data_IF_829372962738
#
_entry.id   IF_829372962738
#
_cell.length_a   1.000
_cell.length_b   1.000
_cell.length_c   1.000
_cell.angle_alpha   90.00
_cell.angle_beta   90.00
_cell.angle_gamma   90.00
#
_symmetry.space_group_name_H-M   'P 1'
#
loop_
_entity.id
_entity.type
_entity.pdbx_description
1 polymer ?
#
# COMPACT_ATOMS: atom_id res chain seq x y z
N UNK A 1 -5.94 -38.96 -15.20
CA UNK A 1 -4.71 -39.33 -14.63
C UNK A 1 -4.38 -38.00 -13.25
N UNK A 2 -4.28 -38.11 -12.11
CA UNK A 2 -4.42 -37.31 -11.31
C UNK A 2 -3.17 -36.78 -11.34
N UNK A 3 -3.25 -35.38 -10.94
CA UNK A 3 -1.77 -34.26 -11.29
C UNK A 3 -1.25 -34.63 -9.96
N UNK A 4 0.19 -34.61 -9.78
CA UNK A 4 1.20 -34.94 -8.73
C UNK A 4 0.80 -33.82 -7.55
N UNK A 5 1.01 -34.08 -6.75
CA UNK A 5 1.03 -33.39 -5.46
C UNK A 5 2.01 -33.36 -5.10
N UNK A 6 3.40 -32.89 -5.60
CA UNK A 6 4.71 -32.66 -4.95
C UNK A 6 5.46 -31.50 -4.84
N UNK A 7 4.39 -30.34 -5.12
CA UNK A 7 5.10 -28.79 -5.00
C UNK A 7 4.38 -27.95 -3.66
N UNK A 8 4.34 -29.08 -2.43
CA UNK A 8 3.72 -28.00 -1.48
C UNK A 8 4.74 -27.93 -0.27
N UNK A 9 6.14 -28.99 -0.09
CA UNK A 9 7.07 -29.00 0.97
C UNK A 9 8.10 -27.91 0.59
N UNK A 10 7.90 -26.96 0.55
CA UNK A 10 9.35 -26.40 1.14
C UNK A 10 9.41 -24.30 1.60
N UNK A 11 8.51 -24.36 1.65
CA UNK A 11 8.20 -22.80 1.74
C UNK A 11 7.58 -22.78 3.01
N UNK A 12 8.56 -22.72 4.66
CA UNK A 12 8.61 -22.45 5.88
C UNK A 12 9.70 -21.60 5.82
N UNK A 13 9.32 -19.82 6.11
CA UNK A 13 10.19 -18.75 6.44
C UNK A 13 10.31 -18.92 7.41
N UNK A 14 12.10 -19.07 7.68
CA UNK A 14 12.62 -19.00 8.71
C UNK A 14 12.93 -17.53 9.52
N UNK A 15 12.22 -17.32 10.25
CA UNK A 15 12.02 -15.78 10.83
C UNK A 15 13.29 -15.93 11.71
N UNK A 16 13.91 -14.85 11.82
CA UNK A 16 14.84 -14.41 12.39
C UNK A 16 14.01 -13.71 13.90
N UNK A 17 14.16 -13.83 14.82
CA UNK A 17 13.61 -13.01 15.93
C UNK A 17 13.87 -11.71 15.95
N UNK A 18 13.04 -10.29 15.35
CA UNK A 18 13.03 -9.35 15.76
C UNK A 18 12.84 -8.87 17.74
N UNK A 19 13.77 -8.58 17.64
CA UNK A 19 13.67 -7.77 19.27
C UNK A 19 12.89 -6.42 19.66
N UNK A 20 11.90 -6.20 19.97
CA UNK A 20 10.95 -4.78 20.32
C UNK A 20 12.25 -4.07 21.09
N UNK A 21 12.38 -3.20 20.33
CA UNK A 21 13.33 -1.43 20.48
C UNK A 21 12.88 -1.14 22.09
N UNK A 22 13.79 -1.41 23.13
CA UNK A 22 13.67 -0.13 23.94
C UNK A 22 13.54 0.98 23.70
N UNK A 23 11.64 1.80 24.14
CA UNK A 23 11.61 3.00 23.72
C UNK A 23 12.47 3.91 24.94
N UNK A 24 13.03 4.72 24.40
CA UNK A 24 13.97 5.76 25.00
C UNK A 24 12.86 6.86 25.57
N UNK A 25 12.99 7.95 26.79
CA UNK A 25 12.03 8.67 26.72
C UNK A 25 12.20 9.70 26.17
N UNK A 26 11.53 10.86 25.73
CA UNK A 26 10.89 11.50 24.59
C UNK A 26 11.94 13.12 25.24
N UNK A 27 12.93 13.37 24.10
CA UNK A 27 13.62 14.95 24.12
C UNK A 27 12.89 15.76 23.16
N UNK A 28 13.00 16.66 24.18
CA UNK A 28 12.18 18.03 23.29
C UNK A 28 13.39 18.59 22.10
N UNK A 29 12.89 18.77 21.41
CA UNK A 29 13.79 19.49 20.45
C UNK A 29 13.53 19.38 18.70
N UNK A 30 12.35 21.05 18.41
CA UNK A 30 11.84 21.37 17.58
C UNK A 30 12.77 20.93 15.86
N UNK A 31 14.19 20.94 16.58
CA UNK A 31 15.22 21.35 15.18
C UNK A 31 15.70 20.28 14.70
N UNK A 32 15.43 18.60 16.04
CA UNK A 32 15.68 17.82 16.00
C UNK A 32 14.58 16.83 15.27
N UNK A 33 13.00 17.32 15.50
CA UNK A 33 11.71 16.59 14.72
C UNK A 33 12.41 16.93 12.76
N UNK A 34 13.04 17.93 12.86
CA UNK A 34 12.65 17.67 10.85
C UNK A 34 13.48 16.76 10.58
N UNK A 35 14.76 17.00 11.06
CA UNK A 35 16.16 16.09 10.88
C UNK A 35 15.58 14.63 11.37
N UNK A 36 14.80 14.20 11.97
CA UNK A 36 14.55 12.92 12.16
C UNK A 36 13.23 12.42 11.52
N UNK A 37 12.08 13.41 10.69
CA UNK A 37 11.36 13.12 9.74
C UNK A 37 11.90 12.47 8.35
N UNK A 38 12.87 13.93 7.92
CA UNK A 38 13.84 13.57 7.03
C UNK A 38 14.84 12.09 6.41
N UNK A 39 14.88 11.62 7.62
CA UNK A 39 16.15 10.37 7.68
C UNK A 39 15.06 9.46 7.39
N UNK A 40 13.69 9.48 8.29
CA UNK A 40 13.13 8.38 8.00
C UNK A 40 12.37 8.45 6.64
N UNK A 41 12.26 9.66 5.83
CA UNK A 41 11.68 9.43 4.72
C UNK A 41 12.75 8.78 3.67
N UNK A 42 13.88 9.50 4.00
CA UNK A 42 15.56 8.57 3.30
C UNK A 42 15.57 7.10 3.39
N UNK A 43 15.40 6.04 4.60
CA UNK A 43 15.49 5.20 4.75
C UNK A 43 14.66 4.51 4.40
N UNK A 44 13.07 4.96 4.58
CA UNK A 44 12.00 4.20 3.66
C UNK A 44 12.33 4.40 2.35
N UNK A 45 12.50 5.62 1.62
CA UNK A 45 13.05 5.60 0.21
C UNK A 45 14.00 4.24 -0.21
N UNK A 46 14.88 3.92 0.59
CA UNK A 46 16.18 3.17 -0.14
C UNK A 46 15.57 1.58 -0.11
N UNK A 47 14.67 1.36 1.29
CA UNK A 47 14.51 0.41 1.74
C UNK A 47 13.47 -0.09 0.59
N UNK A 48 12.49 0.93 -0.02
CA UNK A 48 11.66 0.85 -1.12
C UNK A 48 11.93 0.52 -2.42
N UNK A 49 13.61 1.20 -2.71
CA UNK A 49 14.10 1.09 -4.17
C UNK A 49 14.88 -0.28 -4.07
N UNK A 50 15.63 -1.18 -2.62
CA UNK A 50 16.09 -2.10 -2.90
C UNK A 50 14.60 -3.36 -2.93
N UNK A 51 13.86 -3.00 -2.17
CA UNK A 51 12.21 -3.92 -2.61
C UNK A 51 11.56 -3.58 -4.08
N UNK A 52 11.44 -2.84 -5.00
CA UNK A 52 11.15 -2.95 -6.16
C UNK A 52 12.10 -4.07 -6.83
N UNK A 53 13.15 -4.14 -7.03
CA UNK A 53 13.80 -5.47 -8.38
C UNK A 53 13.26 -6.14 -7.08
N UNK A 54 12.78 -7.04 -5.72
CA UNK A 54 12.28 -8.17 -5.31
C UNK A 54 10.96 -8.17 -6.10
N UNK A 55 10.24 -7.58 -5.73
CA UNK A 55 8.87 -7.48 -6.13
C UNK A 55 8.90 -7.63 -7.91
N UNK A 56 9.94 -7.26 -8.74
CA UNK A 56 9.69 -7.79 -10.15
C UNK A 56 9.89 -9.29 -10.17
N UNK A 57 10.51 -10.23 -9.05
CA UNK A 57 11.02 -11.56 -9.39
C UNK A 57 9.95 -12.24 -9.23
N UNK A 58 9.42 -13.22 -9.73
CA UNK A 58 8.09 -14.51 -9.61
C UNK A 58 7.19 -13.66 -10.53
N UNK A 59 6.84 -12.85 -11.26
CA UNK A 59 5.88 -12.05 -11.07
C UNK A 59 4.66 -11.85 -10.23
N UNK A 60 5.01 -12.08 -9.14
CA UNK A 60 3.90 -11.22 -8.24
C UNK A 60 3.05 -10.34 -8.16
N UNK A 61 3.35 -9.55 -8.77
CA UNK A 61 2.44 -8.30 -9.36
C UNK A 61 1.81 -9.11 -10.74
N UNK A 62 1.84 -9.72 -10.80
CA UNK A 62 1.34 -10.47 -12.57
C UNK A 62 1.11 -9.33 -13.41
N UNK A 63 2.34 -8.66 -13.38
CA UNK A 63 2.22 -7.75 -14.38
C UNK A 63 2.62 -8.50 -16.12
N UNK A 64 3.19 -10.07 -15.91
CA UNK A 64 3.01 -10.57 -17.19
C UNK A 64 1.08 -10.59 -17.67
N UNK A 65 0.92 -11.24 -16.90
CA UNK A 65 -0.81 -11.20 -17.83
C UNK A 65 -1.09 -9.57 -18.18
N UNK A 66 -0.75 -8.04 -17.43
CA UNK A 66 -1.07 -7.64 -18.26
C UNK A 66 -0.49 -7.33 -19.53
N UNK A 67 0.98 -7.63 -19.52
CA UNK A 67 1.36 -7.60 -20.77
C UNK A 67 0.96 -8.61 -21.99
N UNK A 68 0.51 -9.34 -21.57
CA UNK A 68 -0.60 -10.39 -22.48
C UNK A 68 -1.91 -9.89 -22.88
N UNK A 69 -2.35 -9.98 -22.14
CA UNK A 69 -3.89 -9.08 -22.39
C UNK A 69 -4.13 -7.78 -22.11
N UNK A 70 -4.48 -7.15 -22.77
CA UNK A 70 -4.79 -5.37 -22.91
C UNK A 70 -6.18 -5.12 -22.45
N UNK A 71 -6.83 -6.04 -22.40
CA UNK A 71 -7.96 -5.49 -21.69
C UNK A 71 -7.62 -6.18 -20.05
N UNK A 72 -6.69 -6.86 -19.32
CA UNK A 72 -6.84 -7.26 -18.18
C UNK A 72 -6.40 -6.07 -16.94
N UNK A 73 -6.73 -5.73 -15.88
CA UNK A 73 -6.37 -5.24 -14.80
C UNK A 73 -5.96 -6.01 -13.79
N UNK A 74 -4.75 -5.11 -12.48
CA UNK A 74 -4.60 -5.76 -11.50
C UNK A 74 -5.71 -6.40 -10.67
N UNK A 75 -5.40 -7.28 -9.72
CA UNK A 75 -6.56 -7.82 -8.97
C UNK A 75 -7.04 -6.80 -7.84
N UNK A 76 -6.19 -5.88 -7.44
CA UNK A 76 -6.23 -5.13 -7.03
C UNK A 76 -7.47 -3.98 -7.22
N UNK A 77 -7.04 -3.50 -7.98
CA UNK A 77 -7.87 -2.95 -9.00
C UNK A 77 -9.36 -3.32 -9.45
N UNK A 78 -9.19 -4.57 -9.73
CA UNK A 78 -10.53 -5.19 -10.24
C UNK A 78 -11.75 -4.86 -9.22
N UNK A 79 -10.93 -5.43 -7.89
CA UNK A 79 -11.91 -5.25 -6.47
C UNK A 79 -13.05 -4.25 -6.69
N UNK A 80 -12.39 -3.46 -7.01
CA UNK A 80 -12.96 -2.00 -6.61
C UNK A 80 -13.01 -0.93 -8.12
N UNK A 81 -12.48 -1.19 -9.11
CA UNK A 81 -12.90 -0.45 -10.09
C UNK A 81 -14.40 -0.25 -10.96
N UNK A 82 -15.52 -1.21 -10.07
CA UNK A 82 -17.18 -0.78 -10.46
C UNK A 82 -17.56 0.43 -9.59
N UNK A 83 -16.59 0.96 -8.46
CA UNK A 83 -17.07 1.96 -7.56
C UNK A 83 -17.12 3.17 -8.41
N UNK A 84 -16.36 3.19 -9.27
CA UNK A 84 -15.86 4.74 -10.02
C UNK A 84 -16.59 4.76 -11.12
N UNK A 85 -17.32 4.12 -11.65
CA UNK A 85 -18.29 4.27 -12.31
C UNK A 85 -17.57 4.47 -13.73
N UNK A 86 -18.48 5.29 -15.02
CA UNK A 86 -17.31 5.54 -16.21
C UNK A 86 -16.09 5.99 -15.85
N UNK A 87 -14.63 5.71 -16.10
CA UNK A 87 -13.32 6.74 -16.02
C UNK A 87 -12.82 7.55 -17.60
N UNK A 88 -14.16 7.50 -18.70
CA UNK A 88 -13.80 7.54 -19.89
C UNK A 88 -13.83 8.95 -19.98
N UNK A 89 -12.43 9.72 -20.03
CA UNK A 89 -11.94 11.08 -19.93
C UNK A 89 -11.72 11.91 -18.85
N UNK A 90 -11.75 11.06 -18.00
CA UNK A 90 -11.55 11.25 -16.50
C UNK A 90 -10.15 11.43 -16.05
N UNK A 91 -9.22 12.73 -15.16
CA UNK A 91 -8.19 12.89 -14.80
C UNK A 91 -7.93 11.41 -13.36
N UNK A 92 -6.84 10.75 -13.57
CA UNK A 92 -7.09 10.00 -12.07
C UNK A 92 -5.55 10.38 -11.52
N UNK A 93 -5.46 10.21 -10.43
CA UNK A 93 -4.28 10.12 -9.85
C UNK A 93 -3.87 9.00 -9.21
N UNK A 94 -2.84 8.39 -8.72
CA UNK A 94 -2.64 7.23 -7.89
C UNK A 94 -1.56 7.56 -7.31
N UNK A 95 -1.95 7.70 -6.00
CA UNK A 95 -0.46 8.17 -4.92
C UNK A 95 0.12 6.41 -4.18
N UNK A 96 1.20 6.82 -4.29
CA UNK A 96 2.10 5.55 -3.78
C UNK A 96 1.60 4.46 -4.57
N UNK A 97 1.76 4.66 -5.70
CA UNK A 97 1.63 3.70 -6.78
C UNK A 97 2.69 2.23 -7.14
N UNK A 98 3.77 2.53 -6.50
CA UNK A 98 4.98 1.53 -6.18
C UNK A 98 5.34 0.80 -8.12
N UNK A 99 5.17 -0.10 -8.58
CA UNK A 99 5.44 -0.74 -9.95
C UNK A 99 4.27 -0.21 -11.03
N UNK A 100 2.88 0.61 -10.60
CA UNK A 100 1.88 0.67 -10.90
C UNK A 100 0.98 -0.18 -12.16
N UNK A 101 1.41 -1.38 -11.56
CA UNK A 101 0.00 -2.01 -12.50
C UNK A 101 -0.89 -1.69 -12.35
N UNK A 102 -2.00 -0.87 -10.75
CA UNK A 102 -3.32 -0.72 -11.01
C UNK A 102 -3.55 0.72 -11.56
N UNK A 103 -1.98 1.88 -11.53
CA UNK A 103 -2.61 3.12 -12.45
C UNK A 103 -2.26 2.63 -14.31
N UNK A 104 -1.87 2.02 -14.65
CA UNK A 104 -1.70 0.96 -15.73
C UNK A 104 -3.78 0.57 -16.01
N UNK A 105 -3.80 0.30 -15.22
CA UNK A 105 -5.68 -0.28 -15.21
C UNK A 105 -5.88 0.75 -15.65
N UNK A 106 -6.24 1.91 -15.27
CA UNK A 106 -6.88 3.00 -15.14
C UNK A 106 -6.63 3.58 -17.10
N UNK A 107 -5.84 3.63 -17.36
CA UNK A 107 -5.62 3.77 -18.62
C UNK A 107 -6.44 3.06 -19.95
N UNK A 108 -6.48 1.71 -19.29
CA UNK A 108 -7.13 0.46 -20.34
C UNK A 108 -8.81 0.88 -19.90
N UNK A 109 -9.55 1.36 -18.73
CA UNK A 109 -10.77 2.04 -18.48
C UNK A 109 -11.15 3.51 -19.01
N UNK A 110 -9.97 3.80 -19.55
CA UNK A 110 -10.46 4.98 -20.46
C UNK A 110 -10.22 6.29 -19.97
N UNK A 111 -9.34 6.49 -18.80
CA UNK A 111 -9.22 7.71 -18.21
C UNK A 111 -8.18 8.52 -19.58
N UNK A 112 -8.14 9.80 -19.41
CA UNK A 112 -7.90 10.78 -20.35
C UNK A 112 -6.68 11.16 -20.19
N UNK A 113 -5.95 11.25 -18.64
CA UNK A 113 -4.99 11.96 -17.85
C UNK A 113 -4.87 10.93 -16.70
N UNK A 114 -3.31 10.05 -16.53
CA UNK A 114 -2.80 9.26 -15.47
C UNK A 114 -1.61 9.61 -14.90
N UNK A 115 -1.94 9.80 -13.54
CA UNK A 115 -0.61 10.01 -12.78
C UNK A 115 0.00 9.22 -11.69
N UNK A 116 0.84 8.22 -11.94
CA UNK A 116 1.22 7.62 -10.84
C UNK A 116 2.66 8.02 -10.15
N UNK A 117 2.44 8.55 -8.47
CA UNK A 117 3.47 9.10 -7.78
C UNK A 117 3.65 7.89 -6.94
N UNK A 118 4.93 7.90 -6.94
CA UNK A 118 5.88 7.09 -5.63
C UNK A 118 6.61 8.04 -5.01
N UNK A 119 7.16 7.14 -3.73
CA UNK A 119 8.91 7.92 -3.57
C UNK A 119 10.03 7.01 -4.41
N UNK A 120 9.72 6.07 -4.34
CA UNK A 120 10.72 4.94 -4.93
C UNK A 120 11.05 5.33 -6.41
N UNK A 121 12.25 5.75 -6.94
CA UNK A 121 12.67 5.76 -7.95
C UNK A 121 12.67 4.70 -8.62
N UNK A 122 13.09 3.62 -7.97
CA UNK A 122 13.93 1.98 -8.71
C UNK A 122 12.10 1.62 -8.85
N UNK A 123 11.10 1.98 -8.15
CA UNK A 123 9.69 1.15 -8.19
C UNK A 123 9.06 2.06 -9.52
N UNK A 124 9.23 3.22 -10.20
CA UNK A 124 8.76 4.28 -11.29
C UNK A 124 9.53 3.98 -12.30
N UNK A 125 10.88 3.25 -12.30
CA UNK A 125 11.54 3.10 -13.69
C UNK A 125 11.03 1.64 -13.65
N UNK A 126 10.30 0.55 -12.98
CA UNK A 126 9.87 -0.24 -13.52
C UNK A 126 8.33 -0.04 -14.00
N UNK A 127 7.67 1.11 -13.35
CA UNK A 127 6.26 1.47 -13.78
C UNK A 127 6.36 1.77 -15.03
N UNK A 128 7.32 2.52 -15.62
CA UNK A 128 7.45 3.15 -16.96
C UNK A 128 7.63 2.01 -17.80
N UNK A 129 8.39 1.46 -17.95
CA UNK A 129 9.10 -0.13 -18.34
C UNK A 129 7.50 -0.56 -18.74
N UNK A 130 6.96 -1.52 -17.76
CA UNK A 130 5.91 -1.91 -17.52
C UNK A 130 4.72 -1.17 -18.52
N UNK A 131 4.64 -0.28 -18.12
CA UNK A 131 3.74 1.36 -19.09
C UNK A 131 3.91 0.85 -20.80
N UNK A 132 5.27 1.72 -20.70
CA UNK A 132 5.93 1.39 -22.46
C UNK A 132 5.43 -0.28 -22.96
N UNK A 133 5.63 -1.23 -22.50
CA UNK A 133 5.15 -2.69 -22.85
C UNK A 133 3.92 -2.94 -22.79
N UNK A 134 2.93 -2.13 -21.93
CA UNK A 134 1.94 -2.41 -22.11
C UNK A 134 1.43 -0.98 -22.89
N UNK A 135 1.62 -0.50 -23.55
CA UNK A 135 1.28 0.65 -24.90
C UNK A 135 0.71 1.21 -23.98
N UNK A 136 0.42 1.43 -22.74
CA UNK A 136 -0.48 2.77 -21.60
C UNK A 136 0.24 3.94 -21.14
N UNK A 137 -0.58 5.05 -22.08
CA UNK A 137 0.16 6.64 -21.81
C UNK A 137 -0.66 6.59 -20.43
N UNK A 138 0.97 6.38 -19.41
CA UNK A 138 0.55 7.21 -17.98
C UNK A 138 1.93 8.12 -17.54
N UNK A 139 1.44 8.84 -16.76
CA UNK A 139 3.18 9.72 -16.26
C UNK A 139 3.04 9.50 -14.91
N UNK A 140 4.96 8.93 -14.92
CA UNK A 140 5.10 8.50 -13.39
C UNK A 140 6.00 9.64 -12.78
N UNK A 141 5.82 10.10 -11.61
CA UNK A 141 6.38 11.44 -10.95
C UNK A 141 6.89 10.65 -9.60
N UNK A 142 8.29 11.20 -9.68
CA UNK A 142 9.11 10.45 -8.35
C UNK A 142 8.86 11.90 -7.42
N UNK A 143 8.24 11.41 -6.54
CA UNK A 143 7.91 12.31 -5.31
C UNK A 143 6.94 11.68 -4.15
N UNK A 144 7.80 12.63 -2.53
CA UNK A 144 7.11 12.22 -1.12
C UNK A 144 5.27 12.59 -1.77
N UNK A 145 4.85 11.73 -0.91
CA UNK A 145 2.98 12.19 -1.14
C UNK A 145 2.79 13.55 -0.58
N UNK A 146 3.50 13.62 0.40
CA UNK A 146 3.34 15.08 0.92
C UNK A 146 3.65 16.37 0.44
N UNK A 147 4.30 16.08 -0.71
CA UNK A 147 4.80 16.89 -1.85
C UNK A 147 4.19 16.71 -3.40
N UNK A 148 2.89 15.76 -3.50
CA UNK A 148 2.44 15.63 -4.41
C UNK A 148 1.48 16.60 -5.38
N UNK A 149 1.20 17.50 -4.20
CA UNK A 149 0.57 19.24 -4.60
C UNK A 149 1.49 20.33 -5.40
N UNK A 150 2.65 20.08 -5.09
CA UNK A 150 3.95 20.92 -5.84
C UNK A 150 4.22 20.45 -7.01
N UNK A 151 4.53 19.02 -6.73
CA UNK A 151 4.98 17.73 -7.68
C UNK A 151 4.31 17.84 -9.25
N UNK A 152 2.77 17.74 -8.48
CA UNK A 152 1.79 17.98 -10.10
C UNK A 152 1.15 18.70 -9.64
N UNK A 153 0.48 19.05 -11.60
CA UNK A 153 -0.26 20.29 -12.39
C UNK A 153 -1.71 19.87 -11.98
N UNK A 154 -2.37 20.56 -12.18
CA UNK A 154 -3.65 20.38 -11.95
C UNK A 154 -4.99 19.89 -11.08
N UNK A 155 -6.11 19.47 -11.14
CA UNK A 155 -6.44 18.55 -10.24
C UNK A 155 -6.76 17.63 -10.66
N UNK A 156 -8.10 16.46 -9.98
CA UNK A 156 -8.22 14.87 -10.52
C UNK A 156 -9.89 14.90 -10.54
N UNK A 157 -10.65 14.34 -10.87
CA UNK A 157 -11.94 13.52 -11.15
C UNK A 157 -11.20 12.03 -9.81
N UNK A 158 -10.24 11.70 -9.71
CA UNK A 158 -10.44 10.70 -9.12
C UNK A 158 -8.77 10.54 -8.37
N UNK A 159 -8.79 10.45 -7.33
CA UNK A 159 -7.45 10.29 -6.40
C UNK A 159 -7.65 8.67 -5.67
N UNK A 160 -6.36 8.10 -5.63
CA UNK A 160 -6.68 6.72 -5.52
C UNK A 160 -5.44 6.60 -4.96
N UNK A 161 -5.50 5.58 -3.62
CA UNK A 161 -4.45 4.81 -3.36
C UNK A 161 -4.95 3.36 -2.50
N UNK A 162 -3.59 2.73 -3.09
CA UNK A 162 -3.67 1.26 -2.19
C UNK A 162 -2.58 0.57 -2.36
N UNK A 163 -2.16 -0.81 -1.75
CA UNK A 163 -2.63 -1.16 -0.33
C UNK A 163 -1.55 -0.94 0.45
N UNK A 164 -1.55 -0.95 1.83
CA UNK A 164 -0.30 -0.98 2.80
C UNK A 164 0.17 0.15 2.56
N UNK A 165 0.20 1.24 2.44
CA UNK A 165 0.46 3.00 2.46
C UNK A 165 0.46 3.65 3.07
N UNK A 166 -0.15 3.88 4.40
CA UNK A 166 -0.24 4.19 5.42
C UNK A 166 0.47 4.16 6.58
N UNK A 167 0.93 2.72 6.85
CA UNK A 167 1.89 2.61 7.22
C UNK A 167 2.98 3.88 7.23
N UNK A 168 3.46 4.09 5.94
CA UNK A 168 4.66 4.24 5.64
C UNK A 168 4.59 5.97 5.85
N UNK A 169 3.66 6.49 6.83
CA UNK A 169 3.06 8.20 6.77
C UNK A 169 3.04 8.35 8.25
N UNK A 170 4.08 9.67 8.70
CA UNK A 170 4.05 10.10 10.03
C UNK A 170 2.80 10.76 10.26
N UNK A 171 2.62 11.63 9.26
CA UNK A 171 1.09 12.66 9.34
C UNK A 171 -0.37 12.23 8.79
N UNK A 172 -1.09 12.10 9.22
CA UNK A 172 -2.53 11.64 8.59
C UNK A 172 -2.68 12.79 7.90
N UNK A 173 -2.94 13.53 9.03
CA UNK A 173 -3.90 14.38 8.75
C UNK A 173 -3.54 15.77 7.46
N UNK A 174 -1.98 16.06 7.42
CA UNK A 174 -1.25 16.58 6.33
C UNK A 174 -1.55 15.73 4.92
N UNK A 175 -1.64 14.65 5.39
CA UNK A 175 -1.96 13.66 3.81
C UNK A 175 -3.45 13.73 3.56
N UNK A 176 -3.97 13.69 4.71
CA UNK A 176 -5.79 13.77 4.08
C UNK A 176 -5.81 15.65 3.19
N UNK A 177 -4.86 16.49 3.72
CA UNK A 177 -4.92 17.95 3.36
C UNK A 177 -4.88 17.52 1.73
N UNK A 178 -3.63 16.78 1.62
CA UNK A 178 -2.66 16.75 0.42
C UNK A 178 -3.86 16.34 -0.71
N UNK A 179 -4.86 15.30 -0.52
CA UNK A 179 -6.04 14.52 -1.06
C UNK A 179 -6.85 14.92 -1.73
N UNK A 180 -7.28 16.46 -0.76
CA UNK A 180 -8.40 17.22 -0.48
C UNK A 180 -7.68 18.31 -1.56
N UNK A 181 -6.53 18.57 -1.34
CA UNK A 181 -5.95 19.91 -2.34
C UNK A 181 -5.46 19.57 -3.97
N UNK A 182 -6.11 17.69 -4.31
CA UNK A 182 -5.48 17.50 -5.96
C UNK A 182 -7.16 17.22 -5.89
N UNK A 183 -8.21 17.15 -5.54
CA UNK A 183 -9.41 16.71 -5.67
C UNK A 183 -10.06 18.15 -6.74
N UNK A 184 -10.58 17.80 -7.85
CA UNK A 184 -11.71 18.43 -8.32
C UNK A 184 -12.81 18.95 -7.28
N UNK A 185 -13.30 19.89 -7.33
CA UNK A 185 -15.24 19.73 -6.77
C UNK A 185 -15.61 18.84 -7.65
N UNK A 186 -16.43 17.80 -6.75
CA UNK A 186 -17.01 16.91 -6.93
C UNK A 186 -16.56 15.76 -7.47
N UNK A 187 -14.86 15.60 -7.43
CA UNK A 187 -13.83 14.84 -7.38
C UNK A 187 -14.42 13.99 -6.38
N UNK A 188 -13.69 12.20 -6.50
CA UNK A 188 -13.36 11.29 -5.82
C UNK A 188 -12.60 10.59 -5.11
N UNK A 189 -12.40 10.56 -3.29
CA UNK A 189 -11.10 9.79 -3.44
C UNK A 189 -11.85 8.80 -2.84
N UNK A 190 -10.55 7.49 -3.53
CA UNK A 190 -10.47 6.13 -2.91
C UNK A 190 -9.19 5.94 -1.96
N UNK A 191 -9.59 4.78 -1.05
CA UNK A 191 -8.60 4.00 -0.16
C UNK A 191 -9.02 2.84 -0.08
N UNK A 192 -8.14 2.45 -0.33
CA UNK A 192 -7.94 0.28 0.34
C UNK A 192 -7.44 -0.04 1.10
N UNK A 193 -6.59 -0.25 2.12
CA UNK A 193 -5.27 -0.59 2.76
C UNK A 193 -5.99 -1.36 3.91
N UNK A 194 -4.63 -2.01 4.47
CA UNK A 194 -4.85 -3.11 5.41
C UNK A 194 -5.47 -2.07 6.80
N UNK A 195 -6.36 -3.40 7.63
CA UNK A 195 -6.77 -2.73 8.85
C UNK A 195 -5.74 -2.24 9.78
N UNK A 196 -5.95 -1.01 10.51
CA UNK A 196 -4.87 -0.38 11.63
C UNK A 196 -5.19 -2.18 12.56
N UNK A 197 -6.41 -2.75 12.78
CA UNK A 197 -6.09 -4.04 13.81
C UNK A 197 -5.34 -5.07 13.60
N UNK A 198 -5.62 -5.35 11.69
CA UNK A 198 -4.49 -6.52 11.56
C UNK A 198 -3.32 -5.85 11.43
N UNK A 199 -3.02 -4.46 11.22
CA UNK A 199 -0.92 -4.58 11.97
C UNK A 199 -0.59 -4.09 13.51
N UNK A 200 -1.65 -4.14 14.26
CA UNK A 200 -1.06 -4.61 15.50
C UNK A 200 -0.94 -5.97 16.25
N UNK A 201 -1.33 -6.88 15.18
CA UNK A 201 -1.18 -8.67 15.19
C UNK A 201 0.15 -8.69 15.22
N UNK A 202 1.29 -9.82 16.43
CA UNK A 202 2.55 -10.01 15.84
C UNK A 202 2.09 -11.10 14.94
N UNK A 203 3.46 -11.13 14.36
CA UNK A 203 3.99 -12.61 13.51
C UNK A 203 4.32 -13.49 13.99
N UNK A 204 4.65 -13.79 15.59
CA UNK A 204 4.41 -15.27 16.27
C UNK A 204 3.03 -15.94 16.54
N UNK A 205 2.45 -16.46 16.20
CA UNK A 205 1.12 -17.12 16.16
C UNK A 205 1.31 -18.51 16.63
N UNK A 206 2.24 -18.47 17.67
CA UNK A 206 2.52 -20.10 18.54
C UNK A 206 1.38 -20.55 19.24
N UNK A 207 1.06 -19.18 19.71
CA UNK A 207 0.14 -19.27 20.79
C UNK A 207 -0.90 -18.61 20.61
N UNK A 208 -1.69 -18.45 19.59
CA UNK A 208 -2.59 -17.68 18.71
C UNK A 208 -2.34 -15.79 18.25
N UNK A 209 -3.44 -15.56 17.89
CA UNK A 209 -3.15 -14.43 17.47
C UNK A 209 -2.94 -13.16 18.73
N UNK A 210 -1.90 -12.17 19.05
CA UNK A 210 -1.76 -11.62 20.53
C UNK A 210 -1.75 -9.83 19.22
N UNK A 211 -1.99 -9.06 20.07
CA UNK A 211 -1.69 -7.78 20.09
C UNK A 211 -0.26 -7.47 20.75
N UNK A 212 0.58 -7.04 19.76
CA UNK A 212 2.06 -6.45 20.16
C UNK A 212 2.26 -5.58 19.74
N UNK A 213 1.68 -5.00 18.80
CA UNK A 213 2.09 -3.35 18.50
C UNK A 213 0.65 -2.36 18.91
N UNK A 214 0.97 -0.70 18.61
CA UNK A 214 -0.14 0.14 19.27
C UNK A 214 -1.07 -0.22 18.03
N UNK A 215 -2.62 -0.18 18.74
CA UNK A 215 -3.86 0.65 17.60
C UNK A 215 -3.52 2.04 17.27
N UNK A 216 -3.19 2.83 18.22
CA UNK A 216 -2.96 4.42 18.15
C UNK A 216 -1.97 4.81 17.82
N UNK A 217 -2.01 6.19 17.38
CA UNK A 217 -0.74 6.84 16.62
C UNK A 217 0.04 7.25 17.57
N UNK A 218 1.82 7.07 17.67
CA UNK A 218 2.50 7.43 18.26
C UNK A 218 3.30 8.25 17.80
N UNK A 219 3.93 9.04 18.93
CA UNK A 219 4.98 10.55 17.99
C UNK A 219 6.13 9.85 17.48
N UNK A 220 6.89 8.96 17.93
CA UNK A 220 7.77 8.08 17.43
C UNK A 220 7.30 6.99 16.33
N UNK A 221 8.15 6.62 15.49
CA UNK A 221 7.43 5.50 14.70
C UNK A 221 7.80 4.16 14.66
N UNK A 222 7.60 2.73 15.03
CA UNK A 222 8.12 1.34 14.77
C UNK A 222 9.58 1.94 14.16
N UNK A 223 10.34 1.42 14.43
CA UNK A 223 11.82 1.18 13.56
C UNK A 223 12.17 -0.56 13.43
N UNK A 224 12.13 -0.83 12.27
CA UNK A 224 12.24 -2.18 12.05
C UNK A 224 13.61 -2.46 11.40
N UNK A 225 14.28 -2.90 11.28
CA UNK A 225 15.79 -3.80 10.70
C UNK A 225 15.49 -4.92 10.26
N UNK A 226 15.00 -4.67 9.63
CA UNK A 226 14.46 -6.53 8.35
C UNK A 226 14.71 -6.15 6.61
N UNK A 227 15.27 -7.91 6.65
CA UNK A 227 15.54 -8.05 5.53
C UNK A 227 14.51 -9.06 4.50
N UNK A 228 13.51 -9.38 5.13
CA UNK A 228 12.34 -9.87 4.52
C UNK A 228 10.77 -9.20 3.63
N UNK A 229 10.39 -9.67 2.98
CA UNK A 229 9.37 -9.25 2.53
C UNK A 229 7.98 -10.39 2.29
N UNK A 230 6.95 -9.53 1.86
CA UNK A 230 6.01 -10.91 1.50
C UNK A 230 6.31 -11.57 0.14
N UNK A 231 7.06 -10.82 -1.05
CA UNK A 231 8.08 -11.47 -1.77
C UNK A 231 8.91 -12.17 -1.54
N UNK A 232 8.80 -13.75 -1.14
CA UNK A 232 10.31 -14.44 -1.25
C UNK A 232 10.35 -15.56 -2.10
N UNK A 233 11.44 -15.80 -3.22
CA UNK A 233 11.68 -16.55 -4.19
C UNK A 233 13.27 -17.27 -3.80
N UNK A 234 13.87 -18.34 -4.03
CA UNK A 234 14.93 -18.60 -4.50
C UNK A 234 15.75 -17.40 -5.64
N UNK A 235 16.52 -17.40 -5.04
CA UNK A 235 17.40 -16.06 -5.58
C UNK A 235 16.97 -14.55 -6.09
N UNK A 236 15.88 -14.61 -4.97
CA UNK A 236 16.10 -13.09 -4.65
C UNK A 236 16.58 -12.17 -4.85
N UNK A 237 16.93 -10.86 -5.40
CA UNK A 237 17.61 -9.96 -4.57
C UNK A 237 17.48 -9.71 -3.50
N UNK A 238 18.36 -9.25 -2.95
CA UNK A 238 17.91 -8.94 -1.00
C UNK A 238 17.91 -7.52 -0.58
N UNK A 239 17.26 -7.40 -0.05
CA UNK A 239 17.29 -5.98 0.58
C UNK A 239 18.75 -5.71 1.68
N UNK A 240 19.08 -4.54 1.32
CA UNK A 240 20.57 -4.17 1.98
C UNK A 240 20.27 -3.20 2.66
N UNK A 241 19.05 -2.02 2.29
CA UNK A 241 18.74 -1.19 3.40
C UNK A 241 17.93 -1.56 4.22
N UNK A 242 18.09 -2.19 5.09
CA UNK A 242 17.09 -2.93 6.22
C UNK A 242 16.25 -1.87 7.08
N UNK A 243 16.66 -1.13 7.14
CA UNK A 243 16.17 0.32 7.76
C UNK A 243 14.62 0.61 7.52
N UNK A 244 13.48 0.72 7.93
CA UNK A 244 12.48 1.05 7.73
C UNK A 244 11.76 1.51 9.10
N UNK A 245 10.74 2.76 8.65
CA UNK A 245 10.29 3.40 10.06
C UNK A 245 8.41 3.25 9.24
N UNK A 246 7.67 2.98 10.23
CA UNK A 246 6.17 2.62 10.30
C UNK A 246 5.37 3.06 11.50
N UNK A 247 3.99 3.74 10.96
CA UNK A 247 3.01 4.34 11.89
C UNK A 247 1.97 3.45 12.04
N UNK A 248 0.85 3.72 13.29
CA UNK A 248 -0.14 2.48 13.18
C UNK A 248 -1.12 3.88 12.93
N UNK A 249 -2.15 4.28 12.13
CA UNK A 249 -2.99 5.35 12.06
C UNK A 249 -4.30 4.80 12.60
N UNK A 250 -4.92 4.77 14.05
CA UNK A 250 -6.69 3.91 14.20
C UNK A 250 -7.43 4.52 13.04
N UNK A 251 -8.91 3.36 12.51
CA UNK A 251 -9.54 4.27 11.44
C UNK A 251 -10.30 5.21 12.14
N UNK A 252 -10.40 5.87 13.16
CA UNK A 252 -10.87 6.52 13.66
C UNK A 252 -10.30 8.12 13.50
N UNK A 253 -8.61 8.35 13.83
CA UNK A 253 -8.02 9.09 13.08
C UNK A 253 -7.82 9.32 11.55
N UNK A 254 -8.01 8.24 10.79
CA UNK A 254 -7.87 8.19 9.07
C UNK A 254 -9.47 9.11 8.77
N UNK A 255 -10.37 8.69 9.25
CA UNK A 255 -11.75 8.97 8.74
C UNK A 255 -11.97 10.81 9.29
N UNK A 256 -11.35 10.87 10.64
CA UNK A 256 -11.38 12.14 11.32
C UNK A 256 -10.42 13.31 10.33
N UNK A 257 -9.45 12.48 10.20
CA UNK A 257 -8.48 13.40 8.85
C UNK A 257 -9.22 13.86 8.02
N UNK A 258 -10.15 13.05 7.01
CA UNK A 258 -10.35 13.42 5.66
C UNK A 258 -11.43 14.08 5.96
N UNK A 259 -12.13 14.09 6.79
CA UNK A 259 -13.80 15.25 7.20
C UNK A 259 -12.86 16.73 7.64
N UNK A 260 -12.12 16.39 8.36
CA UNK A 260 -11.39 17.93 8.92
C UNK A 260 -10.46 18.66 7.31
N UNK A 261 -10.23 17.45 6.45
CA UNK A 261 -9.40 17.78 4.89
C UNK A 261 -10.52 18.97 4.42
N UNK A 262 -12.01 18.40 4.37
CA UNK A 262 -12.87 18.75 4.11
C UNK A 262 -13.78 18.11 2.93
N UNK A 263 -13.37 17.12 2.91
CA UNK A 263 -13.96 15.52 2.30
C UNK A 263 -15.38 15.20 2.75
N UNK A 264 -16.21 14.43 1.91
CA UNK A 264 -17.30 13.77 2.74
C UNK A 264 -17.10 12.26 2.62
N UNK A 265 -17.52 11.66 3.50
CA UNK A 265 -17.04 10.42 3.67
C UNK A 265 -18.36 9.64 3.14
N UNK A 266 -18.30 8.88 1.58
CA UNK A 266 -19.54 8.69 1.29
C UNK A 266 -20.38 6.73 1.84
N UNK A 267 -18.77 6.27 1.97
CA UNK A 267 -18.65 4.90 2.60
C UNK A 267 -17.64 4.63 3.58
N UNK A 268 -17.48 3.70 4.07
CA UNK A 268 -16.65 3.21 5.26
C UNK A 268 -16.56 1.43 4.93
N UNK A 269 -16.11 0.77 4.02
CA UNK A 269 -15.81 -0.81 4.42
C UNK A 269 -15.15 -1.30 5.43
N UNK A 270 -15.35 -2.46 6.05
CA UNK A 270 -14.85 -3.41 6.42
C UNK A 270 -14.83 -4.63 6.27
N UNK A 271 -13.56 -5.84 6.06
CA UNK A 271 -13.83 -6.72 5.05
C UNK A 271 -12.37 -7.43 6.21
N UNK A 272 -13.13 -8.82 6.00
CA UNK A 272 -12.16 -9.71 6.89
C UNK A 272 -11.12 -10.26 6.01
N UNK A 273 -10.51 -9.57 4.86
CA UNK A 273 -9.60 -9.71 3.68
C UNK A 273 -8.76 -9.07 3.53
N UNK A 274 -7.29 -10.18 3.90
CA UNK A 274 -6.36 -9.30 3.18
C UNK A 274 -5.58 -9.30 1.92
N UNK A 275 -4.91 -8.95 1.50
CA UNK A 275 -3.94 -8.81 0.00
C UNK A 275 -2.79 -9.87 0.32
N UNK A 276 -2.20 -10.38 1.17
CA UNK A 276 -1.29 -11.09 1.36
C UNK A 276 -1.51 -11.68 2.36
N UNK A 277 -0.79 -13.29 2.68
CA UNK A 277 -0.94 -14.32 4.17
C UNK A 277 -0.39 -13.69 4.75
N UNK A 278 -0.15 -13.28 6.04
CA UNK A 278 0.96 -12.77 6.99
C UNK A 278 1.33 -14.31 7.73
N UNK A 279 -0.25 -14.94 7.90
CA UNK A 279 0.23 -16.45 8.72
C UNK A 279 -0.38 -17.59 8.05
N UNK A 280 0.59 -18.47 7.12
CA UNK A 280 0.03 -19.10 6.17
C UNK A 280 -0.45 -20.48 6.99
N UNK A 281 -0.54 -20.75 8.27
CA UNK A 281 -0.98 -21.67 9.07
C UNK A 281 -2.79 -21.52 9.21
N UNK A 282 -2.89 -20.35 9.37
CA UNK A 282 -3.97 -19.87 10.23
C UNK A 282 -5.09 -19.20 9.05
N UNK A 283 -4.56 -18.97 7.45
CA UNK A 283 -4.95 -18.48 6.47
C UNK A 283 -5.64 -19.56 5.41
N UNK A 284 -6.51 -19.39 4.51
CA UNK A 284 -6.61 -19.87 3.17
C UNK A 284 -6.84 -18.80 2.33
N UNK A 285 -6.14 -19.15 1.00
CA UNK A 285 -6.66 -18.01 -0.08
C UNK A 285 -8.24 -18.28 -0.61
N UNK A 286 -8.99 -17.73 -1.23
CA UNK A 286 -10.07 -17.45 -1.89
C UNK A 286 -10.07 -17.36 -3.66
N UNK A 287 -10.98 -18.46 -4.32
CA UNK A 287 -11.18 -18.10 -5.32
C UNK A 287 -11.15 -17.65 -6.32
N UNK A 288 -11.33 -16.12 -5.60
CA UNK A 288 -11.16 -14.57 -6.49
C UNK A 288 -9.95 -13.52 -6.25
N UNK A 289 -9.42 -14.16 -5.14
CA UNK A 289 -7.68 -13.86 -4.89
C UNK A 289 -7.77 -13.19 -3.38
N UNK A 290 -6.64 -13.40 -2.84
CA UNK A 290 -6.78 -12.28 -1.50
C UNK A 290 -6.77 -13.55 -0.43
N UNK A 291 -6.73 -13.21 1.10
CA UNK A 291 -6.75 -14.44 2.41
C UNK A 291 -7.38 -14.01 3.47
N UNK A 292 -8.07 -15.13 3.90
CA UNK A 292 -9.05 -14.77 5.37
C UNK A 292 -8.31 -16.15 6.02
N UNK A 293 -8.74 -15.66 7.77
CA UNK A 293 -8.45 -16.66 8.73
C UNK A 293 -9.53 -17.88 8.29
N UNK A 294 -9.04 -18.82 8.02
CA UNK A 294 -9.81 -20.67 8.35
C UNK A 294 -11.36 -20.53 9.33
N UNK A 295 -10.24 -20.09 10.36
CA UNK A 295 -11.40 -20.07 11.30
C UNK A 295 -12.27 -18.67 12.03
N UNK A 296 -12.89 -19.14 12.19
CA UNK A 296 -13.79 -17.83 12.46
C UNK A 296 -13.39 -16.09 11.55
N UNK A 297 -13.57 -16.18 10.62
CA UNK A 297 -12.87 -14.56 9.57
C UNK A 297 -13.77 -13.73 10.30
N UNK A 298 -15.06 -13.84 11.02
CA UNK A 298 -15.62 -12.60 11.05
C UNK A 298 -15.05 -11.66 12.17
N UNK A 299 -13.96 -12.20 12.99
CA UNK A 299 -13.47 -12.12 14.44
C UNK A 299 -12.41 -10.57 14.40
N UNK A 300 -11.69 -10.56 13.02
CA UNK A 300 -10.56 -9.82 12.59
C UNK A 300 -11.16 -8.88 11.33
N UNK A 301 -11.10 -7.86 11.58
CA UNK A 301 -11.47 -6.85 10.05
C UNK A 301 -9.50 -7.22 9.53
N UNK A 302 -9.72 -7.60 8.27
CA UNK A 302 -8.22 -7.38 7.59
C UNK A 302 -7.84 -5.90 6.98
N UNK A 303 -8.89 -5.39 6.06
CA UNK A 303 -8.88 -4.33 4.99
C UNK A 303 -9.65 -3.67 5.63
N UNK A 304 -9.30 -2.17 5.22
CA UNK A 304 -11.14 -1.53 5.03
C UNK A 304 -10.56 -0.50 4.27
N UNK A 305 -12.17 0.02 3.31
CA UNK A 305 -11.90 0.91 2.06
C UNK A 305 -13.04 2.11 2.36
N UNK A 306 -11.89 3.41 2.40
CA UNK A 306 -13.21 4.58 2.34
C UNK A 306 -12.98 5.03 0.82
N UNK A 307 -14.48 5.09 0.33
CA UNK A 307 -14.89 6.38 -0.66
C UNK A 307 -15.35 7.91 -0.04
N UNK A 308 -15.22 8.91 -0.73
CA UNK A 308 -15.13 10.24 0.02
C UNK A 308 -15.27 11.17 -1.36
N UNK A 309 -15.78 12.47 -1.57
CA UNK A 309 -15.93 13.18 -2.16
C UNK A 309 -15.63 14.94 -1.71
N UNK A 310 -15.01 15.26 -2.38
CA UNK A 310 -14.75 17.37 -2.27
C UNK A 310 -16.33 17.90 -2.91
N UNK A 311 -16.84 18.35 -1.63
CA UNK A 311 -17.96 19.62 -2.35
C UNK A 311 -17.54 20.34 -3.43
#
# INVERSE_FOLDING_TARGET
>A
MPADASCIDSIAPRHRRAHLPNIPPAYNNEMTETNSQAQWFSDNERNWDDRAELHMTGNYYDYQHLLEDPTAISAELAQDIERFGDLTGKEVIHLQCHVGTDTIGFARRGASRIIGLDLSEASLAHARNIAECAGADVEFVHANVYDARQAVSGTFDLVYTSIGVLCWLPDIARWAQVIASLLKPGGTFFIRDDHPMFMTIGEDISDGLKIEAPYFEQDAPMTWDDDSSYVDFPDTPRITHTTNHQWNHSLGQIVTALINAGLVIDELEETPRAAWCPWPELMEQESAGGWHLREHPERLPLQFAITAHKN
#
